data_IF_228962918894
#
_entry.id   IF_228962918894
#
_cell.length_a   1.000
_cell.length_b   1.000
_cell.length_c   1.000
_cell.angle_alpha   90.00
_cell.angle_beta   90.00
_cell.angle_gamma   90.00
#
_symmetry.space_group_name_H-M   'P 1'
#
loop_
_entity.id
_entity.type
_entity.pdbx_description
1 polymer ?
#
# COMPACT_ATOMS: atom_id res chain seq x y z
N UNK A 1 -12.32 0.34 -13.73
CA UNK A 1 -12.44 1.08 -12.79
C UNK A 1 -11.50 2.47 -12.87
N UNK A 2 -10.23 2.66 -12.80
CA UNK A 2 -9.66 3.80 -13.64
C UNK A 2 -9.97 4.47 -14.90
N UNK A 3 -10.19 3.95 -15.52
CA UNK A 3 -10.92 4.72 -17.08
C UNK A 3 -12.04 5.08 -17.07
N UNK A 4 -13.14 4.12 -16.29
CA UNK A 4 -14.36 4.38 -16.91
C UNK A 4 -14.99 5.36 -15.93
N UNK A 5 -14.35 5.55 -14.23
CA UNK A 5 -15.06 6.28 -13.32
C UNK A 5 -15.10 7.48 -13.53
N UNK A 6 -13.84 8.41 -14.12
CA UNK A 6 -13.78 9.81 -14.44
C UNK A 6 -14.82 10.11 -15.51
N UNK A 7 -15.13 8.67 -16.49
CA UNK A 7 -15.94 9.31 -17.64
C UNK A 7 -17.28 9.36 -17.44
N UNK A 8 -17.99 8.59 -16.41
CA UNK A 8 -19.20 8.08 -16.12
C UNK A 8 -19.52 9.07 -14.49
N UNK A 9 -18.48 9.86 -14.30
CA UNK A 9 -18.48 11.15 -13.00
C UNK A 9 -18.97 12.59 -13.84
N UNK A 10 -17.87 12.15 -14.99
CA UNK A 10 -18.06 13.41 -16.06
C UNK A 10 -19.06 13.88 -16.68
N UNK A 11 -19.56 12.67 -16.92
CA UNK A 11 -21.00 12.82 -17.81
C UNK A 11 -22.56 12.62 -17.13
N UNK A 12 -22.62 12.33 -15.62
CA UNK A 12 -23.54 12.15 -14.78
C UNK A 12 -23.71 13.05 -13.74
N UNK A 13 -22.46 14.07 -13.63
CA UNK A 13 -22.87 14.80 -12.51
C UNK A 13 -21.82 15.93 -12.36
N UNK A 14 -20.85 16.24 -13.87
CA UNK A 14 -20.51 17.43 -14.56
C UNK A 14 -19.11 17.37 -14.25
N UNK A 15 -18.93 18.89 -14.53
CA UNK A 15 -17.05 19.03 -14.32
C UNK A 15 -16.88 19.61 -13.18
N UNK A 16 -17.48 20.20 -11.97
CA UNK A 16 -17.44 20.60 -10.80
C UNK A 16 -17.07 19.25 -10.05
N UNK A 17 -18.09 18.08 -10.18
CA UNK A 17 -18.17 16.73 -9.59
C UNK A 17 -16.74 15.99 -9.96
N UNK A 18 -16.62 15.70 -11.30
CA UNK A 18 -15.54 15.35 -12.07
C UNK A 18 -14.03 16.01 -11.09
N UNK A 19 -14.04 17.36 -11.17
CA UNK A 19 -12.88 18.09 -10.61
C UNK A 19 -12.61 17.56 -9.08
N UNK A 20 -13.56 17.43 -8.13
CA UNK A 20 -13.67 17.42 -6.78
C UNK A 20 -12.92 15.84 -6.81
N UNK A 21 -13.76 14.94 -7.25
CA UNK A 21 -12.92 13.48 -7.79
C UNK A 21 -12.20 13.11 -7.99
N UNK A 22 -11.41 13.71 -9.14
CA UNK A 22 -10.01 13.56 -9.48
C UNK A 22 -9.22 14.24 -8.07
N UNK A 23 -9.52 15.74 -7.76
CA UNK A 23 -8.53 15.93 -6.69
C UNK A 23 -8.74 15.01 -5.59
N UNK A 24 -9.58 14.31 -5.17
CA UNK A 24 -10.02 13.39 -3.50
C UNK A 24 -9.33 12.21 -3.88
N UNK A 25 -9.13 11.43 -5.20
CA UNK A 25 -8.20 10.42 -5.93
C UNK A 25 -6.93 10.80 -5.79
N UNK A 26 -6.47 11.98 -6.32
CA UNK A 26 -4.87 12.02 -6.01
C UNK A 26 -4.31 11.83 -4.84
N UNK A 27 -5.56 12.94 -3.66
CA UNK A 27 -5.24 13.23 -2.34
C UNK A 27 -4.83 11.74 -1.99
N UNK A 28 -6.10 11.22 -1.74
CA UNK A 28 -6.07 9.31 -1.22
C UNK A 28 -5.27 8.77 -1.39
N UNK A 29 -4.91 8.40 -2.72
CA UNK A 29 -4.01 7.60 -3.79
C UNK A 29 -2.02 7.67 -3.04
N UNK A 30 -2.29 9.16 -3.27
CA UNK A 30 -0.91 9.45 -2.99
C UNK A 30 -0.53 8.76 -1.10
N UNK A 31 -1.43 9.51 -0.12
CA UNK A 31 -1.36 9.00 0.81
C UNK A 31 -1.28 7.37 0.96
N UNK A 32 -2.01 7.13 0.14
CA UNK A 32 -1.85 5.10 0.15
C UNK A 32 -1.09 4.70 -0.41
N UNK A 33 -0.28 5.18 -1.13
CA UNK A 33 0.85 4.89 -2.52
C UNK A 33 1.75 5.01 -1.01
N UNK A 34 2.59 6.05 -0.46
CA UNK A 34 3.67 6.06 0.74
C UNK A 34 2.90 5.50 1.60
N UNK A 35 2.19 5.01 2.39
CA UNK A 35 2.29 4.15 3.15
C UNK A 35 2.15 2.38 2.76
N UNK A 36 1.92 2.12 1.71
CA UNK A 36 2.13 0.74 1.57
C UNK A 36 3.39 0.85 1.05
N UNK A 37 4.19 1.71 0.10
CA UNK A 37 5.42 1.39 0.42
C UNK A 37 6.54 1.48 1.00
N UNK A 38 6.19 2.31 2.18
CA UNK A 38 6.81 2.00 3.23
C UNK A 38 6.50 0.69 4.16
N UNK A 39 5.81 0.58 4.31
CA UNK A 39 5.16 -0.48 4.91
C UNK A 39 5.46 -1.78 4.90
N UNK A 40 5.11 -2.39 3.59
CA UNK A 40 5.88 -3.32 3.12
C UNK A 40 7.26 -3.30 2.75
N UNK A 41 8.25 -2.33 2.63
CA UNK A 41 9.99 -1.73 2.89
C UNK A 41 10.20 -2.29 4.69
N UNK A 42 8.92 -1.65 5.42
CA UNK A 42 10.02 -2.41 6.99
C UNK A 42 9.56 -3.89 6.73
N UNK A 43 8.53 -4.56 6.71
CA UNK A 43 8.29 -5.76 6.73
C UNK A 43 9.59 -6.82 5.86
N UNK A 44 9.79 -6.13 4.68
CA UNK A 44 10.54 -6.80 4.06
C UNK A 44 12.06 -6.50 4.91
N UNK A 45 12.15 -5.51 5.62
CA UNK A 45 13.82 -5.14 6.11
C UNK A 45 13.45 -6.05 7.91
N UNK A 46 12.41 -6.00 8.22
CA UNK A 46 11.95 -6.69 9.85
C UNK A 46 12.35 -8.13 9.01
N UNK A 47 11.61 -8.89 8.25
CA UNK A 47 12.41 -10.19 8.24
C UNK A 47 14.08 -10.60 8.02
N UNK A 48 14.34 -9.75 6.59
CA UNK A 48 15.94 -9.54 6.75
C UNK A 48 16.80 -9.37 8.40
N UNK A 49 15.97 -8.81 9.14
CA UNK A 49 17.16 -8.43 10.40
C UNK A 49 16.73 -10.03 11.55
N UNK A 50 16.03 -10.41 10.83
CA UNK A 50 15.55 -12.44 11.87
C UNK A 50 16.36 -12.77 11.24
N UNK A 51 16.15 -12.84 9.45
CA UNK A 51 17.13 -13.69 9.02
C UNK A 51 19.18 -13.63 9.26
N UNK A 52 19.29 -12.05 9.67
CA UNK A 52 20.75 -12.02 9.91
C UNK A 52 21.19 -12.35 11.30
N UNK A 53 19.90 -12.94 11.70
CA UNK A 53 20.34 -13.71 13.27
C UNK A 53 19.64 -13.10 14.44
N UNK A 54 19.83 -11.82 14.25
CA UNK A 54 18.98 -11.05 15.33
C UNK A 54 17.51 -11.44 15.93
N UNK A 55 16.79 -11.77 16.96
CA UNK A 55 15.71 -12.69 17.23
C UNK A 55 15.48 -14.42 16.49
N UNK A 56 16.86 -15.11 16.72
CA UNK A 56 16.72 -16.13 16.98
C UNK A 56 17.07 -16.62 14.95
N UNK A 57 17.07 -15.90 14.36
CA UNK A 57 17.49 -16.50 12.78
C UNK A 57 16.24 -16.99 11.90
N UNK A 58 16.67 -17.98 11.23
CA UNK A 58 16.10 -18.63 10.05
C UNK A 58 15.64 -19.94 10.60
N UNK A 59 14.25 -20.36 10.31
CA UNK A 59 13.59 -20.92 10.93
C UNK A 59 12.87 -21.10 12.59
N UNK A 60 13.19 -19.91 13.19
CA UNK A 60 12.94 -19.47 14.29
C UNK A 60 11.36 -19.19 14.23
N UNK A 61 10.35 -18.81 15.20
CA UNK A 61 8.76 -18.42 15.15
C UNK A 61 8.70 -17.20 14.61
N UNK A 62 9.63 -16.06 15.09
CA UNK A 62 10.26 -14.50 14.88
C UNK A 62 10.41 -14.92 13.15
N UNK A 63 11.25 -15.97 12.71
CA UNK A 63 11.27 -15.47 11.09
C UNK A 63 9.80 -15.89 10.39
N UNK A 64 9.08 -16.81 10.85
CA UNK A 64 7.55 -17.22 10.48
C UNK A 64 6.85 -16.46 10.14
N UNK A 65 7.10 -15.09 11.95
CA UNK A 65 6.32 -14.45 11.67
C UNK A 65 6.44 -13.07 10.54
N UNK A 66 7.46 -12.82 11.10
CA UNK A 66 7.68 -12.15 9.70
C UNK A 66 7.69 -12.05 7.93
N UNK A 67 7.87 -13.21 7.80
CA UNK A 67 7.67 -13.95 6.02
C UNK A 67 5.98 -13.49 6.03
N UNK A 68 5.12 -13.96 7.77
CA UNK A 68 3.79 -13.72 6.90
C UNK A 68 3.84 -12.09 6.82
N UNK A 69 4.15 -11.47 7.40
CA UNK A 69 4.24 -10.00 7.66
C UNK A 69 4.95 -9.43 6.18
N UNK A 70 5.67 -9.82 5.36
CA UNK A 70 6.26 -9.73 4.10
C UNK A 70 5.39 -10.07 2.57
N UNK A 71 4.64 -10.74 3.22
CA UNK A 71 3.74 -11.56 2.31
C UNK A 71 2.46 -11.27 1.69
N UNK A 72 1.46 -9.88 3.08
CA UNK A 72 0.61 -9.61 2.78
C UNK A 72 0.51 -8.25 2.15
#
# INVERSE_FOLDING_TARGET
LAVLAPIAVGFSLGVGALGSYLAGAIATGTLMAVFLANSGGAWDNAKKLVEDGHYGGKGSDAHAATVIGDTV
#
